data_IF_709750949551
#
_entry.id   IF_709750949551
#
_cell.length_a   1.000
_cell.length_b   1.000
_cell.length_c   1.000
_cell.angle_alpha   90.00
_cell.angle_beta   90.00
_cell.angle_gamma   90.00
#
_symmetry.space_group_name_H-M   'P 1'
#
loop_
_entity.id
_entity.type
_entity.pdbx_description
1 polymer ?
#
# COMPACT_ATOMS: atom_id res chain seq x y z
N UNK A 1 12.41 -4.41 16.46
CA UNK A 1 13.09 -5.16 14.47
C UNK A 1 11.96 -4.24 13.69
N UNK A 2 12.41 -4.68 12.34
CA UNK A 2 12.28 -4.26 10.90
C UNK A 2 10.21 -4.91 11.15
N UNK A 3 9.65 -4.15 9.62
CA UNK A 3 8.75 -4.81 9.82
C UNK A 3 8.65 -5.74 9.31
N UNK A 4 7.90 -7.20 9.86
CA UNK A 4 7.77 -8.47 9.35
C UNK A 4 7.56 -8.84 7.37
N UNK A 5 7.20 -7.29 6.74
CA UNK A 5 7.06 -7.94 5.08
C UNK A 5 8.99 -7.12 4.62
N UNK A 6 8.90 -6.32 5.35
CA UNK A 6 10.53 -5.96 5.10
C UNK A 6 11.62 -7.42 5.49
N UNK A 7 11.53 -7.78 6.69
CA UNK A 7 11.98 -8.86 7.20
C UNK A 7 12.25 -9.93 6.17
N UNK A 8 11.00 -10.10 5.88
CA UNK A 8 10.46 -11.44 4.57
C UNK A 8 10.71 -11.35 3.24
N UNK A 9 11.35 -9.89 2.70
CA UNK A 9 12.05 -9.24 1.35
C UNK A 9 13.29 -9.60 1.04
N UNK A 10 14.22 -9.25 2.21
CA UNK A 10 15.24 -9.37 2.40
C UNK A 10 15.49 -10.73 2.75
N UNK A 11 15.39 -11.79 3.52
CA UNK A 11 15.27 -13.17 3.66
C UNK A 11 15.14 -14.04 2.46
N UNK A 12 14.63 -12.84 1.09
CA UNK A 12 13.95 -13.90 -0.26
C UNK A 12 15.39 -13.02 -1.72
N UNK A 13 16.28 -12.65 -0.90
CA UNK A 13 17.31 -11.66 -1.57
C UNK A 13 16.74 -10.19 -1.94
N UNK A 14 15.97 -9.76 -1.92
CA UNK A 14 15.26 -8.38 -2.66
C UNK A 14 16.24 -7.37 -2.01
N UNK A 15 16.61 -6.22 -2.30
CA UNK A 15 16.99 -4.99 -2.41
C UNK A 15 15.98 -4.28 -2.23
N UNK A 16 15.55 -4.03 -0.51
CA UNK A 16 14.80 -3.34 -0.07
C UNK A 16 14.60 -1.59 0.33
N UNK A 17 13.79 -0.75 -0.13
CA UNK A 17 13.39 0.38 0.22
C UNK A 17 12.16 0.54 1.27
N UNK A 18 12.51 1.20 2.29
CA UNK A 18 11.64 1.20 3.69
C UNK A 18 11.32 2.64 3.56
N UNK A 19 10.45 3.57 3.39
CA UNK A 19 9.77 4.59 3.61
C UNK A 19 8.78 4.95 4.62
N UNK A 20 8.92 5.76 5.11
CA UNK A 20 8.36 5.95 6.45
C UNK A 20 8.60 8.03 6.62
N UNK A 21 7.49 8.59 7.11
CA UNK A 21 8.01 9.88 7.67
C UNK A 21 8.85 9.79 9.41
N UNK A 22 8.29 9.02 9.88
CA UNK A 22 9.15 8.72 11.21
C UNK A 22 10.23 8.50 11.17
N UNK A 23 11.01 8.85 12.06
CA UNK A 23 12.38 8.18 12.54
C UNK A 23 12.82 6.87 12.78
N UNK A 24 13.64 6.33 11.99
CA UNK A 24 14.16 4.97 13.08
C UNK A 24 14.37 4.85 14.28
N UNK A 25 13.66 4.10 15.26
CA UNK A 25 14.31 3.70 16.92
C UNK A 25 16.15 4.07 16.88
N UNK A 26 16.04 4.96 17.49
CA UNK A 26 18.04 4.98 18.23
C UNK A 26 18.86 3.86 18.17
N UNK A 27 19.61 4.06 17.64
CA UNK A 27 20.48 2.60 17.09
C UNK A 27 19.73 1.49 16.79
N UNK A 28 18.76 1.73 15.83
CA UNK A 28 18.85 0.71 14.76
C UNK A 28 19.47 0.39 13.95
N UNK A 29 20.14 -1.15 13.99
CA UNK A 29 21.32 -1.49 12.86
C UNK A 29 20.62 -2.27 11.73
N UNK A 30 20.37 -1.41 10.89
CA UNK A 30 19.72 -2.12 9.38
C UNK A 30 20.88 -2.83 8.84
N UNK A 31 20.24 -4.28 8.12
CA UNK A 31 20.55 -5.19 7.59
C UNK A 31 20.68 -4.70 6.34
N UNK A 32 22.01 -5.78 5.73
CA UNK A 32 22.50 -5.49 4.40
C UNK A 32 21.04 -5.64 3.27
N UNK A 33 21.39 -5.15 2.52
CA UNK A 33 20.02 -5.07 1.32
C UNK A 33 18.88 -4.05 2.09
N UNK A 34 19.01 -3.04 2.76
CA UNK A 34 17.87 -2.37 2.99
C UNK A 34 18.08 -0.55 3.65
N UNK A 35 17.75 -0.02 2.66
CA UNK A 35 17.87 1.16 2.61
C UNK A 35 16.80 1.86 3.52
N UNK A 36 17.05 2.49 4.41
CA UNK A 36 15.67 3.39 4.73
C UNK A 36 15.73 4.85 4.67
N UNK A 37 14.67 5.05 4.04
CA UNK A 37 14.32 7.11 3.56
C UNK A 37 13.47 7.40 4.22
N UNK A 38 13.82 8.69 5.47
CA UNK A 38 12.99 9.24 6.49
C UNK A 38 11.83 10.32 4.88
N UNK A 39 11.07 10.45 5.05
CA UNK A 39 10.53 11.32 3.73
C UNK A 39 8.80 11.05 4.07
N UNK A 40 7.86 11.80 2.94
CA UNK A 40 6.72 11.62 2.77
C UNK A 40 6.72 10.88 1.25
N UNK A 41 5.31 10.34 1.15
CA UNK A 41 5.29 9.07 0.42
C UNK A 41 4.76 9.86 -0.91
N UNK A 42 4.06 11.16 0.01
CA UNK A 42 3.45 11.81 -1.58
C UNK A 42 4.65 12.79 -2.50
N UNK A 43 6.10 12.59 -1.66
CA UNK A 43 7.04 13.04 -2.08
C UNK A 43 8.11 12.55 -2.32
N UNK A 44 8.63 11.73 -2.70
CA UNK A 44 9.76 10.57 -2.20
C UNK A 44 11.36 10.67 -2.46
N UNK A 45 11.10 11.57 -3.54
CA UNK A 45 12.29 12.20 -4.11
C UNK A 45 13.48 11.02 -4.98
N UNK A 46 12.74 9.68 -4.97
CA UNK A 46 13.26 9.04 -6.00
C UNK A 46 13.52 8.93 -6.86
N UNK A 47 13.86 8.65 -7.81
CA UNK A 47 13.74 8.33 -9.44
C UNK A 47 13.28 7.61 -9.63
N UNK A 48 12.32 8.41 -10.96
CA UNK A 48 11.72 7.47 -11.58
C UNK A 48 12.00 6.03 -12.08
N UNK A 49 10.39 5.35 -12.03
CA UNK A 49 11.31 3.92 -12.64
C UNK A 49 12.10 2.80 -12.55
N UNK A 50 12.07 3.10 -10.38
CA UNK A 50 13.04 2.95 -9.64
C UNK A 50 13.28 1.30 -9.38
N UNK A 51 11.95 1.03 -8.92
CA UNK A 51 11.41 -0.05 -7.99
C UNK A 51 10.17 -1.20 -8.92
N UNK A 52 10.97 -2.61 -8.77
CA UNK A 52 9.98 -3.50 -9.51
C UNK A 52 8.98 -3.54 -8.58
N UNK A 53 8.87 -3.58 -7.51
CA UNK A 53 7.64 -3.80 -6.67
C UNK A 53 7.53 -2.37 -5.18
N UNK A 54 6.40 -2.14 -5.25
CA UNK A 54 5.71 -1.25 -4.17
C UNK A 54 5.21 -1.88 -3.51
N UNK A 55 5.25 -1.98 -1.90
CA UNK A 55 4.42 -2.17 -1.10
C UNK A 55 3.89 -1.70 0.08
N UNK A 56 2.17 -1.34 0.06
CA UNK A 56 1.60 -0.53 0.64
C UNK A 56 0.74 -0.76 1.72
N UNK A 57 1.53 -1.22 2.89
CA UNK A 57 0.96 -2.39 3.48
C UNK A 57 -0.13 -1.38 5.08
N UNK A 58 -1.29 -1.19 4.45
CA UNK A 58 -2.00 -0.45 5.91
C UNK A 58 -1.67 0.83 6.28
N UNK A 59 -1.32 1.57 5.19
CA UNK A 59 -0.45 3.00 5.47
C UNK A 59 -0.91 4.00 4.54
N UNK A 60 -2.17 3.98 3.23
CA UNK A 60 -2.23 4.77 2.45
C UNK A 60 -3.67 5.48 3.46
N UNK A 61 -4.41 4.68 4.07
CA UNK A 61 -5.25 5.29 4.70
C UNK A 61 -5.11 6.42 5.91
N UNK A 62 -3.86 6.57 6.09
CA UNK A 62 -3.43 7.17 6.84
C UNK A 62 -2.95 8.60 6.51
N UNK A 63 -2.45 8.65 4.98
CA UNK A 63 -1.85 10.11 4.32
C UNK A 63 -2.46 10.88 4.02
N UNK A 64 -2.35 12.26 5.04
CA UNK A 64 -3.09 13.27 4.80
C UNK A 64 -4.33 13.39 5.35
N UNK A 65 -4.25 12.60 6.67
CA UNK A 65 -5.15 12.81 8.08
C UNK A 65 -4.13 13.68 8.88
N UNK A 66 -5.27 14.50 9.19
CA UNK A 66 -4.19 15.59 10.00
C UNK A 66 -4.50 14.99 11.66
N UNK A 67 -3.68 15.29 12.57
CA UNK A 67 -3.31 14.78 13.85
C UNK A 67 -2.47 13.63 13.99
N UNK A 68 -2.45 12.48 12.88
CA UNK A 68 -1.44 11.74 12.79
C UNK A 68 -0.11 12.07 12.40
N UNK A 69 1.00 11.26 12.80
CA UNK A 69 2.61 11.27 12.76
C UNK A 69 2.78 12.62 12.51
N UNK A 70 2.55 13.66 13.40
CA UNK A 70 2.82 14.75 13.27
C UNK A 70 2.50 15.99 12.18
N UNK A 71 1.33 15.30 11.53
CA UNK A 71 0.94 16.30 10.51
C UNK A 71 -0.13 17.21 11.09
N UNK A 72 -0.15 18.34 11.21
CA UNK A 72 -1.28 19.44 11.65
C UNK A 72 -1.94 19.81 10.85
N UNK A 73 -1.94 19.92 9.35
CA UNK A 73 -2.77 19.80 7.88
C UNK A 73 -3.64 18.54 7.28
N UNK A 74 -4.53 19.00 7.28
CA UNK A 74 -4.91 18.03 6.09
C UNK A 74 -4.73 17.67 5.06
N UNK A 75 -4.57 16.92 4.07
CA UNK A 75 -4.62 17.29 2.69
C UNK A 75 -5.43 15.92 2.37
N UNK A 76 -6.68 16.50 2.38
CA UNK A 76 -7.64 15.41 1.30
C UNK A 76 -7.35 14.82 0.15
N UNK A 77 -6.38 15.20 -0.74
CA UNK A 77 -5.53 14.63 -1.75
C UNK A 77 -4.27 13.84 -1.93
N UNK A 78 -4.26 13.77 -0.37
CA UNK A 78 -2.73 13.16 0.46
C UNK A 78 -2.55 11.43 -0.50
N UNK A 79 -3.58 10.78 -0.53
CA UNK A 79 -3.81 9.28 -1.14
C UNK A 79 -3.45 9.64 -2.23
N UNK A 80 -4.02 9.88 -3.09
CA UNK A 80 -4.47 10.54 -4.49
C UNK A 80 -2.84 10.46 -4.87
N UNK A 81 -2.04 11.92 -4.41
CA UNK A 81 -0.82 11.67 -4.08
C UNK A 81 0.51 11.24 -4.14
N UNK A 82 0.04 9.78 -2.74
CA UNK A 82 0.81 8.83 -2.70
C UNK A 82 0.97 7.95 -3.56
N UNK A 83 -0.35 7.40 -4.44
CA UNK A 83 -0.55 7.09 -4.94
C UNK A 83 0.09 7.16 -6.24
N UNK A 84 -0.09 8.36 -7.17
CA UNK A 84 0.81 8.78 -8.23
C UNK A 84 2.20 8.94 -7.95
N UNK A 85 2.74 8.99 -7.09
CA UNK A 85 4.37 9.01 -6.44
C UNK A 85 4.76 7.24 -7.01
N UNK A 86 3.83 6.22 -5.96
CA UNK A 86 4.03 4.64 -6.24
C UNK A 86 3.88 4.38 -7.52
N UNK A 87 3.20 5.10 -8.19
CA UNK A 87 3.42 4.79 -10.09
C UNK A 87 4.40 5.83 -10.37
N UNK A 88 4.98 6.62 -10.26
CA UNK A 88 6.01 7.63 -10.94
C UNK A 88 7.33 6.44 -10.35
N UNK A 89 7.78 5.97 -9.23
CA UNK A 89 8.74 5.23 -8.85
C UNK A 89 8.57 3.92 -9.48
N UNK A 90 7.35 3.13 -9.59
CA UNK A 90 7.15 1.56 -10.22
C UNK A 90 7.90 1.83 -11.69
N UNK A 91 8.64 0.93 -12.25
CA UNK A 91 9.28 0.67 -13.52
C UNK A 91 7.72 0.16 -14.68
N UNK A 92 7.62 0.39 -15.60
CA UNK A 92 6.54 0.28 -16.69
C UNK A 92 6.01 -1.21 -16.14
N UNK A 93 6.49 -2.20 -15.99
CA UNK A 93 5.71 -3.58 -15.86
C UNK A 93 5.76 -4.05 -14.13
N UNK A 94 6.26 -3.15 -12.97
CA UNK A 94 6.38 -3.02 -11.48
C UNK A 94 4.86 -3.41 -11.19
N UNK A 95 4.81 -3.57 -9.91
CA UNK A 95 3.95 -4.42 -9.35
C UNK A 95 3.48 -3.58 -7.99
N UNK A 96 2.35 -2.66 -7.71
CA UNK A 96 2.14 -2.41 -6.35
C UNK A 96 1.27 -3.54 -5.50
N UNK A 97 1.16 -4.11 -4.63
CA UNK A 97 0.53 -4.71 -3.70
C UNK A 97 0.26 -3.46 -2.62
N UNK A 98 -1.47 -3.19 -2.23
CA UNK A 98 -1.97 -2.04 -1.35
C UNK A 98 -2.85 -3.06 -0.53
N UNK A 99 -2.78 -2.79 0.59
CA UNK A 99 -3.97 -3.02 1.69
C UNK A 99 -4.35 -1.86 2.30
N UNK A 100 -5.38 -1.83 2.76
CA UNK A 100 -6.52 -0.69 3.15
C UNK A 100 -7.50 -0.84 3.72
N UNK A 101 -8.20 -0.26 4.55
CA UNK A 101 -10.09 -0.40 5.20
C UNK A 101 -10.71 -0.04 3.75
N UNK A 102 -11.46 -0.91 3.84
CA UNK A 102 -12.40 -1.21 3.29
C UNK A 102 -14.19 -0.91 3.82
N UNK A 103 -14.88 -0.19 3.46
CA UNK A 103 -16.40 -0.40 3.53
C UNK A 103 -17.48 0.80 3.36
N UNK A 104 -18.41 1.34 4.62
CA UNK A 104 -18.82 2.40 4.45
C UNK A 104 -17.73 3.64 4.74
N UNK A 105 -17.45 4.55 3.63
CA UNK A 105 -16.96 5.42 3.56
C UNK A 105 -16.86 5.96 5.13
N UNK A 106 -15.91 6.76 5.50
CA UNK A 106 -15.36 7.32 6.76
C UNK A 106 -14.42 8.31 6.60
N UNK A 107 -13.64 9.06 7.43
CA UNK A 107 -12.76 9.67 8.10
C UNK A 107 -12.85 9.44 9.45
N UNK A 108 -11.64 8.92 10.05
CA UNK A 108 -11.55 9.72 11.56
C UNK A 108 -10.31 10.12 11.90
N UNK A 109 -10.96 11.13 12.23
CA UNK A 109 -9.85 12.16 12.55
C UNK A 109 -8.55 11.58 13.56
N UNK A 110 -7.21 12.09 12.81
CA UNK A 110 -6.28 11.18 13.53
C UNK A 110 -5.84 9.71 13.63
N UNK A 111 -6.76 9.13 12.77
CA UNK A 111 -6.54 7.61 12.80
C UNK A 111 -6.85 7.56 11.02
N UNK A 112 -7.72 7.41 10.47
CA UNK A 112 -7.47 6.80 9.09
C UNK A 112 -8.89 7.08 8.38
N UNK A 113 -8.31 6.77 7.12
CA UNK A 113 -10.18 6.84 6.53
C UNK A 113 -10.49 5.34 6.27
N UNK A 114 -11.76 4.86 5.45
CA UNK A 114 -12.15 3.85 5.08
C UNK A 114 -12.52 4.26 3.54
N UNK A 115 -12.36 3.35 3.07
CA UNK A 115 -12.38 3.21 1.48
C UNK A 115 -14.04 2.68 1.10
N UNK A 116 -15.05 3.66 0.24
CA UNK A 116 -15.70 2.51 -0.48
C UNK A 116 -15.17 2.11 -1.74
N UNK A 117 -15.90 1.50 -2.43
CA UNK A 117 -15.99 1.20 -3.92
C UNK A 117 -15.51 2.08 -4.79
N UNK A 118 -16.28 3.42 -4.90
CA UNK A 118 -15.93 4.28 -5.54
C UNK A 118 -14.42 5.17 -5.28
N UNK A 119 -14.18 5.07 -3.70
CA UNK A 119 -12.77 5.78 -3.82
C UNK A 119 -11.72 5.10 -4.10
N UNK A 120 -11.95 3.33 -3.73
CA UNK A 120 -10.58 2.55 -4.56
C UNK A 120 -10.67 2.84 -5.64
N UNK A 121 -11.49 2.65 -6.48
CA UNK A 121 -11.62 3.02 -8.18
C UNK A 121 -10.85 4.18 -8.51
N UNK A 122 -11.08 5.10 -8.13
CA UNK A 122 -10.29 6.26 -7.95
C UNK A 122 -9.21 6.18 -7.89
N UNK A 123 -8.80 5.43 -6.58
CA UNK A 123 -7.08 5.62 -6.12
C UNK A 123 -7.11 4.58 -7.17
N UNK A 124 -6.85 3.74 -7.78
CA UNK A 124 -6.31 2.53 -8.12
C UNK A 124 -6.23 2.88 -9.95
N UNK A 125 -7.33 4.20 -10.34
CA UNK A 125 -6.80 4.72 -11.37
C UNK A 125 -5.45 5.01 -12.28
N UNK A 126 -5.09 4.74 -13.64
CA UNK A 126 -3.77 5.07 -13.78
C UNK A 126 -3.01 3.01 -13.84
N UNK A 127 -3.68 1.88 -13.05
CA UNK A 127 -3.43 1.14 -12.55
C UNK A 127 -4.50 0.20 -13.45
N UNK A 128 -3.79 -1.15 -14.06
CA UNK A 128 -4.92 -1.97 -14.15
C UNK A 128 -4.79 -3.17 -13.01
N UNK A 129 -6.23 -3.85 -12.40
CA UNK A 129 -6.17 -4.35 -10.91
C UNK A 129 -6.11 -5.90 -12.02
N UNK A 130 -5.31 -6.24 -11.36
CA UNK A 130 -4.72 -8.16 -11.36
C UNK A 130 -5.44 -8.89 -10.65
N UNK A 131 -6.11 -8.54 -9.43
CA UNK A 131 -6.38 -9.01 -8.30
C UNK A 131 -6.97 -8.23 -6.88
N UNK A 132 -8.19 -8.44 -7.02
CA UNK A 132 -8.28 -7.75 -5.14
C UNK A 132 -9.32 -9.07 -4.56
N UNK A 133 -8.95 -8.85 -3.24
CA UNK A 133 -9.33 -9.52 -2.54
C UNK A 133 -9.98 -8.99 -1.17
N UNK A 134 -10.93 -9.13 -0.41
CA UNK A 134 -11.52 -8.41 0.86
C UNK A 134 -12.05 -10.07 1.89
N UNK A 135 -11.55 -9.37 3.42
CA UNK A 135 -11.40 -10.05 4.57
C UNK A 135 -12.20 -9.05 5.49
N UNK A 136 -13.40 -9.75 5.86
CA UNK A 136 -14.08 -9.50 6.90
C UNK A 136 -13.46 -10.51 8.34
N UNK A 137 -13.28 -9.75 9.19
CA UNK A 137 -13.30 -10.11 11.00
C UNK A 137 -14.26 -10.73 11.09
N UNK A 138 -14.23 -11.52 11.69
CA UNK A 138 -15.82 -12.25 12.04
C UNK A 138 -15.98 -11.62 13.64
N UNK A 139 -17.26 -11.03 14.20
CA UNK A 139 -17.50 -10.62 15.21
C UNK A 139 -16.63 -10.34 16.31
N UNK A 140 -16.45 -9.04 16.87
CA UNK A 140 -16.36 -7.86 18.32
C UNK A 140 -17.50 -7.46 18.28
N UNK A 141 -18.52 -7.32 18.92
CA UNK A 141 -19.23 -6.74 19.05
C UNK A 141 -18.87 -5.46 19.77
N UNK A 142 -18.73 -4.16 20.63
CA UNK A 142 -19.75 -3.33 19.27
C UNK A 142 -19.41 -2.71 17.55
N UNK A 143 -18.28 -2.87 17.71
CA UNK A 143 -17.59 -2.20 16.38
C UNK A 143 -17.87 -2.64 15.35
N UNK A 144 -18.62 -2.15 14.62
CA UNK A 144 -17.89 -2.78 13.07
C UNK A 144 -16.92 -2.45 12.76
N UNK A 145 -16.13 -3.37 12.17
CA UNK A 145 -14.86 -3.42 11.99
C UNK A 145 -14.60 -2.82 10.54
N UNK A 146 -13.82 -1.96 9.59
CA UNK A 146 -14.07 -2.13 8.53
C UNK A 146 -13.21 -2.99 7.69
N UNK A 147 -13.58 -3.76 6.98
CA UNK A 147 -13.21 -4.96 6.20
C UNK A 147 -11.92 -4.69 5.41
N UNK A 148 -11.03 -5.49 5.25
CA UNK A 148 -9.78 -4.92 4.58
C UNK A 148 -9.73 -5.69 3.37
N UNK A 149 -9.09 -4.78 2.37
CA UNK A 149 -9.15 -4.84 0.54
C UNK A 149 -7.52 -4.73 0.88
N UNK A 150 -7.28 -6.35 -0.25
CA UNK A 150 -6.03 -6.38 -0.62
C UNK A 150 -6.14 -6.59 -1.87
N UNK A 151 -4.88 -5.45 -2.50
CA UNK A 151 -5.29 -5.34 -4.18
C UNK A 151 -3.73 -5.28 -5.16
N UNK A 152 -3.99 -5.86 -5.60
CA UNK A 152 -2.68 -6.03 -6.59
C UNK A 152 -2.55 -5.48 -7.83
N UNK A 153 -1.92 -4.35 -8.30
CA UNK A 153 -2.09 -3.52 -9.34
C UNK A 153 -0.34 -3.52 -10.03
N UNK A 154 -0.95 -3.01 -12.35
CA UNK A 154 0.03 -2.92 -12.39
C UNK A 154 0.02 -1.44 -13.17
N UNK A 155 1.10 -1.11 -13.74
CA UNK A 155 0.87 0.14 -14.66
C UNK A 155 -0.16 0.05 -15.77
N UNK A 156 -1.01 1.29 -15.84
CA UNK A 156 -1.54 1.27 -17.06
C UNK A 156 -0.85 0.79 -18.93
N UNK A 157 -1.20 0.51 -19.46
CA UNK A 157 -0.21 0.85 -20.79
C UNK A 157 0.88 -0.24 -20.69
N UNK A 158 1.19 -0.35 -19.90
CA UNK A 158 2.46 -1.92 -19.73
C UNK A 158 1.89 -2.88 -20.45
N UNK A 159 2.93 -3.32 -21.52
CA UNK A 159 2.68 -4.25 -22.85
C UNK A 159 2.46 -5.63 -22.13
N UNK A 160 0.98 -6.34 -22.28
CA UNK A 160 0.65 -7.65 -21.86
C UNK A 160 1.68 -8.35 -22.67
N UNK A 161 2.84 -9.19 -22.26
CA UNK A 161 3.95 -9.70 -22.61
C UNK A 161 2.28 -11.01 -21.87
N UNK A 162 2.23 -12.00 -22.57
CA UNK A 162 1.68 -13.43 -21.92
C UNK A 162 2.81 -14.18 -20.83
N UNK A 163 3.19 -14.15 -19.92
CA UNK A 163 4.29 -14.61 -19.01
C UNK A 163 3.08 -15.64 -18.79
N UNK A 164 2.80 -16.47 -19.42
CA UNK A 164 2.47 -17.72 -18.95
C UNK A 164 3.31 -18.78 -18.01
N UNK A 165 3.18 -17.99 -16.82
CA UNK A 165 3.41 -18.61 -15.53
C UNK A 165 3.21 -17.99 -13.80
N UNK A 166 1.97 -17.40 -13.48
CA UNK A 166 1.28 -17.39 -12.45
C UNK A 166 0.36 -17.88 -12.09
N UNK A 167 -0.04 -19.01 -12.07
CA UNK A 167 -0.83 -19.80 -11.83
C UNK A 167 -1.43 -19.79 -10.23
N UNK A 168 -2.22 -19.58 -9.73
CA UNK A 168 -3.41 -19.89 -8.10
C UNK A 168 -3.37 -18.84 -7.81
N UNK A 169 -4.17 -17.91 -6.76
CA UNK A 169 -4.63 -18.26 -5.95
C UNK A 169 -6.03 -18.77 -5.70
N UNK A 170 -6.57 -19.87 -5.16
CA UNK A 170 -7.99 -19.97 -4.86
C UNK A 170 -8.78 -19.48 -4.11
N UNK A 171 -10.23 -19.10 -4.60
CA UNK A 171 -11.23 -18.68 -4.16
C UNK A 171 -12.57 -20.28 -3.73
N UNK A 172 -11.92 -20.90 -2.54
CA UNK A 172 -13.14 -21.84 -2.37
C UNK A 172 -14.31 -20.63 -1.69
N UNK A 173 -15.20 -19.93 -2.05
CA UNK A 173 -16.30 -19.96 -1.34
C UNK A 173 -17.20 -21.00 -0.87
N UNK A 174 -17.26 -20.85 0.63
CA UNK A 174 -18.59 -22.04 1.22
C UNK A 174 -19.60 -21.19 0.82
N UNK A 175 -20.97 -22.27 0.29
CA UNK A 175 -22.47 -21.98 0.20
C UNK A 175 -23.15 -21.06 1.11
N UNK A 176 -23.43 -20.18 0.50
CA UNK A 176 -25.31 -19.35 1.42
C UNK A 176 -24.88 -18.58 2.19
#
# INVERSE_FOLDING_TARGET
GLPDNVSYMLKRGYLVYGLDIRDLPPNQHLPYGFCFIKGDVRKTGLPGALVDVVTCVSSLEHVGVAGRYGMMEEDEEGDRKAMAEMRRVLKDEGLLLLTTHFGVRAVYEGLHRIYDEKQIRGLTQGFNVEAEEYYCREEVEPYHYPIKAAICLKPSGASIIPCCSCHRLYCVAPPY
#
